data_IF_103330568041
#
_entry.id   IF_103330568041
#
_cell.length_a   1.000
_cell.length_b   1.000
_cell.length_c   1.000
_cell.angle_alpha   90.00
_cell.angle_beta   90.00
_cell.angle_gamma   90.00
#
_symmetry.space_group_name_H-M   'P 1'
#
loop_
_entity.id
_entity.type
_entity.pdbx_description
1 polymer ?
#
# COMPACT_ATOMS: atom_id res chain seq x y z
N UNK A 1 -2.47 -10.66 13.13
CA UNK A 1 -2.05 -10.05 11.80
C UNK A 1 -2.52 -10.12 10.63
N UNK A 2 -3.05 -9.53 9.92
CA UNK A 2 -3.72 -9.34 8.51
C UNK A 2 -2.33 -10.47 7.72
N UNK A 3 -3.23 -11.24 6.81
CA UNK A 3 -2.67 -12.13 6.03
C UNK A 3 -3.11 -12.31 4.46
N UNK A 4 -2.56 -12.52 3.15
CA UNK A 4 -3.12 -12.49 2.01
C UNK A 4 -4.06 -13.48 1.85
N UNK A 5 -4.93 -13.60 1.23
CA UNK A 5 -6.31 -13.97 1.72
C UNK A 5 -5.51 -16.08 1.06
N UNK A 6 -4.86 -15.93 -0.28
CA UNK A 6 -4.15 -17.01 -0.97
C UNK A 6 -3.14 -17.56 -0.71
N UNK A 7 -1.77 -16.80 0.23
CA UNK A 7 -0.85 -17.56 0.64
C UNK A 7 -1.13 -16.76 1.98
N UNK A 8 -0.71 -17.94 2.79
CA UNK A 8 -0.50 -17.87 4.41
C UNK A 8 0.59 -15.91 5.04
N UNK A 9 1.10 -15.60 3.95
CA UNK A 9 1.98 -14.38 4.02
C UNK A 9 1.63 -12.99 4.64
N UNK A 10 2.54 -12.73 5.87
CA UNK A 10 1.51 -11.61 6.09
C UNK A 10 1.90 -10.46 5.64
N UNK A 11 0.47 -9.39 5.50
CA UNK A 11 0.74 -8.11 5.53
C UNK A 11 0.44 -6.90 6.19
N UNK A 12 0.51 -5.87 5.38
CA UNK A 12 -0.13 -5.01 6.57
C UNK A 12 -1.14 -4.72 6.28
N UNK A 13 -1.62 -4.39 7.62
CA UNK A 13 -3.31 -4.05 8.15
C UNK A 13 -3.35 -2.63 7.31
N UNK A 14 -4.55 -2.85 6.05
CA UNK A 14 -4.90 -1.98 4.85
C UNK A 14 -6.35 -2.29 4.64
N UNK A 15 -6.75 -1.19 3.80
CA UNK A 15 -8.37 -1.38 2.78
C UNK A 15 -7.36 -1.45 1.78
N UNK A 16 -7.96 -2.99 0.83
CA UNK A 16 -7.82 -2.91 -0.58
C UNK A 16 -8.54 -3.07 -1.55
N UNK A 17 -10.18 -3.31 -0.87
CA UNK A 17 -11.11 -3.52 -1.38
C UNK A 17 -11.13 -2.40 -2.85
N UNK A 18 -12.54 -2.54 -3.58
CA UNK A 18 -12.88 -1.89 -4.62
C UNK A 18 -13.40 -0.61 -4.46
N UNK A 19 -14.07 -0.23 -3.72
CA UNK A 19 -15.16 0.99 -3.28
C UNK A 19 -13.80 1.75 -2.55
N UNK A 20 -14.11 2.77 -3.64
CA UNK A 20 -13.44 4.47 -3.62
C UNK A 20 -13.77 5.56 -2.96
N UNK A 21 -15.19 5.36 -2.27
CA UNK A 21 -15.72 6.98 -1.68
C UNK A 21 -14.97 6.94 -0.52
N UNK A 22 -14.88 8.49 -0.59
CA UNK A 22 -14.03 9.18 0.18
C UNK A 22 -14.54 8.68 1.74
N UNK A 23 -15.99 8.90 2.14
CA UNK A 23 -16.78 8.76 3.37
C UNK A 23 -15.96 7.80 3.57
N UNK A 24 -16.14 6.10 3.13
CA UNK A 24 -15.89 4.68 3.19
C UNK A 24 -14.12 4.74 3.41
N UNK A 25 -13.37 5.41 2.69
CA UNK A 25 -11.58 5.44 2.46
C UNK A 25 -11.12 5.97 3.70
N UNK A 26 -12.33 6.71 4.39
CA UNK A 26 -11.96 8.18 6.04
C UNK A 26 -12.52 6.70 6.83
N UNK A 27 -13.72 6.16 6.79
CA UNK A 27 -13.96 5.06 8.13
C UNK A 27 -12.62 4.07 7.83
N UNK A 28 -12.30 3.53 6.85
CA UNK A 28 -11.40 2.67 7.14
C UNK A 28 -9.87 3.16 7.82
N UNK A 29 -9.85 4.13 7.55
CA UNK A 29 -8.56 5.15 7.82
C UNK A 29 -8.43 4.99 9.01
N UNK A 30 -9.67 5.43 9.38
CA UNK A 30 -10.11 5.35 11.59
C UNK A 30 -10.34 4.03 11.72
N UNK A 31 -10.48 2.60 11.29
CA UNK A 31 -10.43 1.46 11.70
C UNK A 31 -9.04 1.05 12.00
N UNK A 32 -8.62 1.55 11.15
CA UNK A 32 -6.98 0.70 10.42
C UNK A 32 -5.83 1.54 12.10
N UNK A 33 -6.48 2.91 12.01
CA UNK A 33 -5.74 4.01 13.08
C UNK A 33 -4.57 4.35 12.49
N UNK A 34 -4.36 5.84 12.34
CA UNK A 34 -4.06 6.76 12.20
C UNK A 34 -2.46 6.62 13.40
N UNK A 35 -1.14 6.87 12.69
CA UNK A 35 -0.84 7.46 11.31
C UNK A 35 -1.08 6.24 10.26
N UNK A 36 -1.42 7.12 8.93
CA UNK A 36 -1.63 5.70 7.63
C UNK A 36 -1.31 6.21 5.86
N UNK A 37 -0.98 5.36 5.65
CA UNK A 37 -0.47 5.56 4.37
C UNK A 37 -1.76 5.28 3.38
N UNK A 38 -2.00 6.56 1.94
CA UNK A 38 -2.78 6.36 1.24
C UNK A 38 -1.51 6.12 0.06
N UNK A 39 -1.64 4.43 -0.55
CA UNK A 39 -1.09 4.71 -1.91
C UNK A 39 -1.27 4.26 -2.96
N UNK A 40 -1.27 5.14 -4.22
CA UNK A 40 -1.88 4.57 -5.59
C UNK A 40 -1.76 3.01 -5.52
N UNK A 41 -2.95 2.12 -6.23
CA UNK A 41 -2.95 0.97 -6.34
C UNK A 41 -2.22 0.25 -7.94
N UNK A 42 -1.95 1.27 -8.59
CA UNK A 42 -1.28 0.94 -9.88
C UNK A 42 0.13 1.32 -9.53
N UNK A 43 0.38 1.87 -8.52
CA UNK A 43 2.14 2.58 -8.45
C UNK A 43 2.88 1.45 -8.07
N UNK A 44 4.24 2.48 -8.76
CA UNK A 44 5.33 1.97 -8.37
C UNK A 44 6.71 3.14 -8.23
N UNK A 45 7.69 2.69 -7.52
CA UNK A 45 8.84 3.78 -7.45
C UNK A 45 8.69 5.18 -6.49
N UNK A 46 7.45 4.36 -5.93
CA UNK A 46 7.20 5.84 -4.64
C UNK A 46 6.05 6.97 -4.48
N UNK A 47 5.86 7.23 -6.07
CA UNK A 47 4.93 8.40 -6.65
C UNK A 47 3.34 7.53 -6.34
N UNK A 48 2.94 8.76 -5.57
CA UNK A 48 1.44 8.34 -5.37
C UNK A 48 1.26 8.00 -3.96
N UNK A 49 2.07 8.27 -3.03
CA UNK A 49 2.38 7.60 -1.78
C UNK A 49 1.81 8.96 -0.84
N UNK A 50 1.11 9.37 0.16
CA UNK A 50 0.80 10.14 1.24
C UNK A 50 0.94 9.43 2.71
N UNK A 51 1.70 9.60 3.60
CA UNK A 51 1.63 9.73 4.98
C UNK A 51 0.26 10.72 5.69
N UNK A 52 -0.53 10.04 6.54
CA UNK A 52 -1.75 10.79 7.22
C UNK A 52 -1.70 10.81 8.62
N UNK A 53 -1.28 11.69 8.87
CA UNK A 53 -1.27 11.86 10.59
C UNK A 53 -2.34 12.27 11.60
N UNK A 54 -3.65 12.51 11.37
CA UNK A 54 -4.73 12.63 11.69
C UNK A 54 -5.98 12.87 10.24
N UNK A 55 -6.99 12.84 10.85
CA UNK A 55 -8.18 12.26 10.40
C UNK A 55 -8.62 13.55 9.52
N UNK A 56 -8.14 15.06 10.09
CA UNK A 56 -8.83 16.47 9.41
C UNK A 56 -7.56 16.02 8.30
N UNK A 57 -6.62 15.77 7.84
CA UNK A 57 -5.57 16.06 7.18
C UNK A 57 -6.28 14.82 5.58
N UNK A 58 -6.96 13.70 5.96
CA UNK A 58 -7.10 12.65 5.43
C UNK A 58 -8.28 13.37 4.05
N UNK A 59 -8.82 14.23 3.73
CA UNK A 59 -9.27 14.12 2.65
C UNK A 59 -8.60 15.07 1.46
N UNK A 60 -7.64 16.23 1.76
CA UNK A 60 -6.92 16.62 1.10
C UNK A 60 -5.64 15.76 0.45
N UNK A 61 -5.19 14.74 1.18
CA UNK A 61 -4.09 13.98 1.29
C UNK A 61 -4.81 12.80 -0.10
N UNK A 62 -6.25 12.63 0.14
CA UNK A 62 -6.97 11.54 -0.71
C UNK A 62 -6.46 12.28 -1.66
N UNK A 63 -6.62 13.53 -1.90
CA UNK A 63 -7.26 14.00 -3.35
C UNK A 63 -6.00 14.48 -3.96
N UNK A 64 -4.51 14.54 -3.09
CA UNK A 64 -3.53 14.71 -3.73
C UNK A 64 -2.82 13.61 -4.63
N UNK A 65 -2.84 12.22 -3.58
CA UNK A 65 -2.78 10.71 -3.95
C UNK A 65 -3.36 10.60 -5.20
N UNK A 66 -4.65 10.60 -5.30
CA UNK A 66 -5.27 10.29 -6.74
C UNK A 66 -5.18 11.09 -7.83
N UNK A 67 -5.33 12.36 -7.88
CA UNK A 67 -4.69 13.57 -9.37
C UNK A 67 -3.04 12.75 -9.76
N UNK A 68 -2.53 12.50 -8.01
CA UNK A 68 -1.21 12.08 -8.97
C UNK A 68 -1.18 10.23 -9.48
N UNK A 69 -1.60 10.06 -8.77
CA UNK A 69 -2.18 8.31 -9.67
C UNK A 69 -2.44 8.32 -10.87
N UNK A 70 -3.48 9.25 -10.89
CA UNK A 70 -4.27 9.41 -12.15
C UNK A 70 -3.20 10.11 -13.16
N UNK A 71 -2.52 10.89 -12.98
CA UNK A 71 -1.12 11.36 -14.09
C UNK A 71 0.13 10.42 -14.11
N UNK A 72 0.34 9.94 -13.37
CA UNK A 72 1.15 8.85 -13.56
C UNK A 72 1.05 7.25 -14.05
N UNK A 73 -0.11 6.69 -13.66
CA UNK A 73 -0.67 5.57 -14.27
C UNK A 73 -2.24 5.31 -14.94
N UNK A 74 -2.63 6.30 -14.78
CA UNK A 74 -3.70 6.39 -15.80
C UNK A 74 -4.80 5.97 -14.76
N UNK A 75 -4.79 5.63 -13.42
CA UNK A 75 -5.77 4.89 -12.46
C UNK A 75 -5.69 5.88 -11.15
N UNK A 76 -6.77 6.47 -10.68
CA UNK A 76 -7.21 7.00 -9.58
C UNK A 76 -6.91 6.89 -8.35
N UNK A 77 -7.45 5.21 -8.21
CA UNK A 77 -8.10 4.18 -7.26
C UNK A 77 -6.61 3.91 -6.38
N UNK A 78 -6.96 3.99 -4.87
CA UNK A 78 -5.66 4.39 -4.03
C UNK A 78 -6.08 2.97 -2.82
N UNK A 79 -4.99 2.57 -2.22
CA UNK A 79 -4.96 1.56 -1.04
C UNK A 79 -5.11 2.43 0.10
N UNK A 80 -5.72 2.22 1.48
CA UNK A 80 -5.36 2.90 2.98
C UNK A 80 -4.45 1.91 3.37
N UNK A 81 -2.86 1.84 3.75
CA UNK A 81 -2.07 0.77 5.00
C UNK A 81 -2.49 1.28 6.00
N UNK A 82 -1.84 0.60 7.41
CA UNK A 82 -1.13 1.48 8.28
C UNK A 82 0.08 1.21 8.01
N UNK A 83 0.42 3.04 8.14
CA UNK A 83 2.23 3.65 8.28
C UNK A 83 2.71 2.97 9.73
N UNK A 84 3.86 2.19 8.73
CA UNK A 84 4.93 1.86 9.78
C UNK A 84 6.15 3.06 10.11
N UNK A 85 6.34 3.19 11.35
CA UNK A 85 6.82 4.78 11.79
C UNK A 85 8.59 4.52 11.22
N UNK A 86 9.46 2.98 11.70
CA UNK A 86 10.40 2.51 11.51
C UNK A 86 10.31 1.51 10.96
N UNK A 87 10.40 1.40 9.64
CA UNK A 87 10.33 0.23 8.58
C UNK A 87 11.93 -0.39 8.58
N UNK A 88 12.77 -1.57 8.56
CA UNK A 88 13.38 -1.61 7.46
C UNK A 88 12.54 -1.90 5.85
N UNK A 89 13.03 -1.58 4.71
CA UNK A 89 12.66 -1.94 3.67
C UNK A 89 13.30 -3.31 2.50
N UNK A 90 12.68 -4.48 3.25
CA UNK A 90 13.72 -5.83 2.95
C UNK A 90 13.23 -6.17 1.82
N UNK A 91 13.84 -6.73 0.67
CA UNK A 91 13.36 -6.69 -0.69
C UNK A 91 13.90 -8.71 -0.87
N UNK A 92 13.40 -9.95 -1.29
CA UNK A 92 13.77 -10.98 -1.92
C UNK A 92 13.58 -10.97 -3.39
N UNK A 93 14.67 -11.51 -3.89
CA UNK A 93 14.59 -12.22 -5.07
C UNK A 93 14.46 -13.27 -5.53
N UNK A 94 13.24 -13.44 -6.24
CA UNK A 94 13.06 -14.69 -6.37
C UNK A 94 13.19 -15.09 -7.74
N UNK A 95 13.70 -16.74 -8.26
CA UNK A 95 13.52 -16.59 -9.93
C UNK A 95 12.68 -18.26 -9.90
N UNK A 96 12.16 -18.54 -11.18
CA UNK A 96 11.28 -19.51 -11.63
C UNK A 96 11.29 -20.18 -12.42
N UNK A 97 11.44 -21.38 -13.01
CA UNK A 97 11.30 -21.40 -14.27
C UNK A 97 10.06 -22.63 -14.32
N UNK A 98 10.13 -22.58 -16.09
CA UNK A 98 8.63 -23.35 -16.97
C UNK A 98 8.20 -25.06 -15.50
N UNK A 99 9.69 -25.49 -15.28
CA UNK A 99 9.34 -26.97 -15.02
C UNK A 99 8.79 -26.78 -13.58
N UNK A 100 8.50 -25.71 -12.90
CA UNK A 100 7.96 -25.77 -11.32
C UNK A 100 9.06 -25.81 -10.34
N UNK A 101 10.87 -24.87 -10.79
CA UNK A 101 11.24 -24.71 -9.81
C UNK A 101 11.74 -23.76 -9.31
N UNK A 102 11.67 -23.03 -8.16
CA UNK A 102 11.23 -21.81 -7.87
C UNK A 102 12.51 -22.11 -6.45
N UNK A 103 13.69 -20.79 -6.72
CA UNK A 103 14.73 -20.17 -5.65
C UNK A 103 14.74 -18.64 -5.57
N UNK A 104 15.00 -18.41 -4.18
CA UNK A 104 14.99 -17.27 -3.36
C UNK A 104 16.80 -17.28 -3.73
N UNK A 105 17.38 -15.58 -4.09
CA UNK A 105 18.87 -15.29 -3.98
C UNK A 105 18.41 -14.65 -2.56
N UNK A 106 18.68 -15.33 -1.29
CA UNK A 106 18.94 -14.45 -0.26
C UNK A 106 17.63 -12.50 -0.39
N UNK A 107 18.27 -11.87 0.31
CA UNK A 107 17.36 -10.51 0.62
C UNK A 107 18.82 -9.38 0.51
N UNK A 108 17.71 -8.34 0.31
CA UNK A 108 18.62 -7.30 0.00
C UNK A 108 17.57 -6.30 1.00
N UNK A 109 18.91 -5.36 1.82
CA UNK A 109 18.19 -4.01 2.60
C UNK A 109 18.32 -2.82 2.04
N UNK A 110 17.29 -2.26 1.96
CA UNK A 110 17.09 -1.04 0.88
C UNK A 110 16.46 0.23 1.53
N UNK A 111 16.49 -0.15 2.75
CA UNK A 111 16.04 1.03 3.60
C UNK A 111 16.62 2.25 3.97
#
# INVERSE_FOLDING_TARGET
SARDSRSRVPVVPGYHGEAQEIVLLASKAREIGYPVLIKARAGGGGKGMRRVEHPDDFSEALSGARREAKAAFGDDRVLVEKYIEKPRHIEVQVFGDIFGNVVHLYERDCS
#
